data_IF_278304204831
#
_entry.id   IF_278304204831
#
_cell.length_a   1.000
_cell.length_b   1.000
_cell.length_c   1.000
_cell.angle_alpha   90.00
_cell.angle_beta   90.00
_cell.angle_gamma   90.00
#
_symmetry.space_group_name_H-M   'P 1'
#
loop_
_entity.id
_entity.type
_entity.pdbx_description
1 polymer ?
#
# COMPACT_ATOMS: atom_id res chain seq x y z
N UNK A 1 37.47 -20.73 -19.66
CA UNK A 1 35.98 -20.54 -18.69
C UNK A 1 35.10 -19.50 -20.08
N UNK A 2 33.83 -19.47 -19.23
CA UNK A 2 32.53 -19.82 -20.42
C UNK A 2 32.69 -17.83 -20.31
N UNK A 3 32.17 -17.12 -20.90
CA UNK A 3 31.93 -15.80 -20.98
C UNK A 3 31.06 -15.50 -19.15
N UNK A 4 30.24 -16.72 -19.02
CA UNK A 4 29.46 -16.46 -18.14
C UNK A 4 29.90 -16.89 -16.46
N UNK A 5 30.91 -17.38 -16.79
CA UNK A 5 31.66 -17.90 -15.16
C UNK A 5 32.38 -16.71 -14.72
N UNK A 6 33.15 -16.27 -15.97
CA UNK A 6 34.15 -15.26 -15.52
C UNK A 6 33.27 -13.68 -15.01
N UNK A 7 32.14 -13.73 -15.44
CA UNK A 7 31.57 -12.59 -15.09
C UNK A 7 30.80 -12.75 -13.70
N UNK A 8 30.17 -13.91 -12.97
CA UNK A 8 29.77 -14.54 -11.90
C UNK A 8 30.95 -14.87 -10.71
N UNK A 9 32.50 -14.77 -11.25
CA UNK A 9 33.46 -14.53 -10.53
C UNK A 9 33.72 -13.17 -10.13
N UNK A 10 33.79 -12.16 -10.96
CA UNK A 10 33.91 -10.73 -10.52
C UNK A 10 32.95 -10.39 -9.64
N UNK A 11 31.51 -10.22 -10.36
CA UNK A 11 30.36 -10.05 -9.24
C UNK A 11 30.80 -10.87 -7.88
N UNK A 12 30.71 -11.84 -7.67
CA UNK A 12 31.27 -12.54 -6.44
C UNK A 12 31.67 -11.68 -5.56
N UNK A 13 33.39 -11.61 -6.54
CA UNK A 13 34.47 -11.06 -5.47
C UNK A 13 33.98 -9.42 -5.63
N UNK A 14 33.76 -8.85 -6.42
CA UNK A 14 33.00 -7.31 -6.32
C UNK A 14 31.87 -6.84 -5.14
N UNK A 15 31.12 -8.07 -5.39
CA UNK A 15 30.09 -7.73 -4.16
C UNK A 15 30.23 -7.86 -2.40
N UNK A 16 31.36 -8.53 -2.49
CA UNK A 16 32.47 -8.64 -1.24
C UNK A 16 32.86 -7.19 -1.08
N UNK A 17 33.56 -6.78 -1.87
CA UNK A 17 34.54 -5.47 -1.97
C UNK A 17 33.39 -4.07 -1.62
N UNK A 18 32.35 -4.21 -2.15
CA UNK A 18 31.28 -3.27 -2.04
C UNK A 18 30.52 -3.45 -0.58
N UNK A 19 30.19 -4.70 0.02
CA UNK A 19 29.55 -4.44 1.51
C UNK A 19 30.92 -3.75 2.28
N UNK A 20 32.01 -4.72 2.01
CA UNK A 20 33.21 -3.94 3.37
C UNK A 20 33.21 -2.28 3.32
N UNK A 21 33.46 -1.82 1.73
CA UNK A 21 33.14 -0.20 1.72
C UNK A 21 32.00 1.11 2.04
N UNK A 22 31.08 -0.36 1.77
CA UNK A 22 29.55 0.90 2.13
C UNK A 22 28.92 0.52 3.41
N UNK A 23 29.68 -0.39 4.32
CA UNK A 23 29.19 -0.62 5.80
C UNK A 23 29.54 0.64 6.50
N UNK A 24 28.63 0.88 7.34
CA UNK A 24 28.94 2.30 8.22
C UNK A 24 28.36 1.81 9.40
N UNK A 25 29.32 2.07 10.74
CA UNK A 25 29.55 1.36 12.30
C UNK A 25 28.19 2.14 12.28
N UNK A 26 27.19 0.66 13.53
CA UNK A 26 26.34 1.06 13.83
C UNK A 26 25.89 2.29 14.91
N UNK A 27 26.99 2.46 15.57
CA UNK A 27 27.60 3.09 16.62
C UNK A 27 27.87 4.61 16.39
N UNK A 28 28.08 4.89 14.94
CA UNK A 28 28.45 6.12 14.45
C UNK A 28 26.74 6.78 14.09
N UNK A 29 25.85 6.31 13.79
CA UNK A 29 24.54 6.97 14.03
C UNK A 29 24.29 7.67 15.21
N UNK A 30 24.40 6.71 16.04
CA UNK A 30 24.05 7.35 17.59
C UNK A 30 24.73 8.30 18.16
N UNK A 31 26.01 8.51 17.80
CA UNK A 31 27.04 9.21 18.47
C UNK A 31 26.60 11.20 17.23
N UNK A 32 26.75 10.56 15.89
CA UNK A 32 26.35 11.65 15.45
C UNK A 32 24.83 12.35 15.34
N UNK A 33 23.84 11.60 16.06
CA UNK A 33 22.40 11.73 16.84
C UNK A 33 21.95 11.78 15.18
N UNK A 34 22.45 10.56 14.22
CA UNK A 34 21.23 10.68 12.95
C UNK A 34 20.26 10.04 13.37
N UNK A 35 19.29 10.28 12.71
CA UNK A 35 17.33 10.22 12.91
C UNK A 35 17.60 9.18 11.37
N UNK A 36 18.10 7.84 11.74
CA UNK A 36 17.74 6.69 10.74
C UNK A 36 16.38 6.05 10.73
N UNK A 37 15.84 6.10 9.44
CA UNK A 37 14.49 6.04 8.72
C UNK A 37 13.80 7.54 9.11
N UNK A 38 14.41 8.46 9.25
CA UNK A 38 13.46 9.79 10.00
C UNK A 38 13.28 9.21 11.16
N UNK A 39 13.34 8.35 11.96
CA UNK A 39 13.38 8.35 13.74
C UNK A 39 14.10 8.26 14.83
N UNK A 40 13.80 8.58 15.79
CA UNK A 40 14.40 9.00 16.88
C UNK A 40 14.82 7.86 17.53
N UNK A 41 15.89 7.40 18.19
CA UNK A 41 16.04 6.24 18.86
C UNK A 41 14.80 5.45 19.72
N UNK A 42 13.64 6.46 20.08
CA UNK A 42 12.76 5.97 20.68
C UNK A 42 11.76 5.62 19.80
N UNK A 43 11.60 5.78 18.35
CA UNK A 43 10.84 5.27 16.91
C UNK A 43 9.66 6.65 16.92
N UNK A 44 10.16 7.98 17.25
CA UNK A 44 9.25 8.63 16.98
C UNK A 44 9.98 9.65 15.70
N UNK A 45 8.67 9.62 14.71
CA UNK A 45 9.11 9.89 13.51
C UNK A 45 9.75 11.59 13.59
N UNK A 46 10.36 12.20 12.69
CA UNK A 46 10.68 13.73 12.51
C UNK A 46 9.42 14.11 11.95
N UNK A 47 9.29 15.66 12.42
CA UNK A 47 8.26 16.54 11.87
C UNK A 47 8.76 16.85 10.55
N UNK A 48 8.17 16.18 9.20
CA UNK A 48 8.74 16.88 8.19
C UNK A 48 8.43 17.30 7.02
N UNK A 49 6.83 17.49 7.59
CA UNK A 49 6.07 18.76 6.97
C UNK A 49 4.71 18.69 7.33
N UNK A 50 3.65 19.29 6.95
CA UNK A 50 2.23 19.78 7.59
C UNK A 50 1.38 18.85 6.18
N UNK A 51 0.10 18.73 6.88
CA UNK A 51 -0.83 18.42 5.66
C UNK A 51 -2.13 18.84 6.20
N UNK A 52 -2.68 18.93 5.27
CA UNK A 52 -4.64 18.75 5.65
C UNK A 52 -5.55 17.77 5.18
N UNK A 53 -4.44 16.71 4.63
CA UNK A 53 -5.16 15.71 4.08
C UNK A 53 -6.02 14.59 5.04
N UNK A 54 -4.95 14.24 5.89
CA UNK A 54 -5.08 13.63 7.23
C UNK A 54 -4.43 13.48 8.35
N UNK A 55 -5.26 12.74 9.06
CA UNK A 55 -4.45 12.92 10.71
C UNK A 55 -4.82 11.88 11.04
N UNK A 56 -3.75 11.24 11.58
CA UNK A 56 -3.53 9.58 12.53
C UNK A 56 -3.04 10.35 14.17
N UNK A 57 -3.85 9.70 14.76
CA UNK A 57 -3.58 9.84 16.07
C UNK A 57 -3.68 8.58 16.62
N UNK A 58 -2.70 8.02 18.00
CA UNK A 58 -2.90 7.14 18.65
C UNK A 58 -2.09 7.26 20.17
N UNK A 59 -2.21 8.57 20.05
CA UNK A 59 -2.20 9.03 21.90
C UNK A 59 -2.49 10.25 21.77
N UNK A 60 -3.07 11.01 23.26
CA UNK A 60 -3.52 11.96 23.69
C UNK A 60 -2.46 12.82 24.24
N UNK A 61 -2.61 14.08 24.68
CA UNK A 61 -2.12 14.66 25.72
C UNK A 61 -2.69 14.75 27.20
N UNK A 62 -2.98 13.92 28.14
CA UNK A 62 -3.76 14.48 29.35
C UNK A 62 -2.82 14.49 30.42
N UNK A 63 -2.83 15.94 31.56
CA UNK A 63 -2.30 16.62 32.11
C UNK A 63 -0.62 16.97 31.51
N UNK A 64 -0.24 16.88 30.31
CA UNK A 64 0.97 17.12 29.88
C UNK A 64 1.75 16.30 29.28
N UNK A 65 1.29 15.00 29.73
CA UNK A 65 1.73 13.46 29.18
C UNK A 65 1.36 13.02 28.34
N UNK A 66 1.81 12.18 27.37
CA UNK A 66 1.62 11.47 25.98
C UNK A 66 1.23 10.30 26.69
N UNK A 67 -0.35 9.94 26.64
CA UNK A 67 -1.13 8.85 26.85
C UNK A 67 -1.30 8.28 25.55
N UNK A 68 -0.68 6.86 25.31
CA UNK A 68 -1.52 5.95 24.35
C UNK A 68 -2.81 6.02 24.47
N UNK A 69 -3.58 6.38 22.93
CA UNK A 69 -5.38 6.11 23.21
C UNK A 69 -5.28 5.03 21.80
N UNK A 70 -6.61 5.08 21.91
CA UNK A 70 -7.33 4.01 20.53
C UNK A 70 -7.24 4.96 19.06
N UNK A 71 -6.64 3.92 18.34
CA UNK A 71 -6.83 4.50 17.03
C UNK A 71 -7.20 5.28 16.22
N UNK A 72 -7.30 6.78 16.06
CA UNK A 72 -8.06 7.35 15.00
C UNK A 72 -7.57 8.01 13.74
N UNK A 73 -8.32 7.86 12.78
CA UNK A 73 -8.02 8.31 11.46
C UNK A 73 -8.74 9.22 10.76
N UNK A 74 -8.30 10.30 10.50
CA UNK A 74 -9.13 11.23 9.72
C UNK A 74 -8.84 11.46 8.17
N UNK A 75 -9.88 12.03 7.81
CA UNK A 75 -9.79 12.58 6.20
C UNK A 75 -10.25 14.06 5.93
N UNK A 76 -9.22 14.64 5.76
CA UNK A 76 -10.14 15.86 5.40
C UNK A 76 -10.48 16.59 7.08
N UNK A 77 -10.52 15.65 8.15
CA UNK A 77 -10.51 16.42 9.76
C UNK A 77 -12.23 15.66 9.77
N UNK A 78 -12.54 14.93 9.14
CA UNK A 78 -13.30 13.76 9.31
C UNK A 78 -13.50 12.61 9.29
N UNK A 79 -13.80 12.18 10.58
CA UNK A 79 -13.22 10.09 11.05
C UNK A 79 -14.04 9.53 10.48
N UNK A 80 -12.91 8.76 10.30
CA UNK A 80 -13.01 7.25 9.20
C UNK A 80 -14.42 6.27 9.51
N UNK A 81 -15.16 6.68 10.50
CA UNK A 81 -15.94 5.74 11.23
C UNK A 81 -17.06 6.65 11.06
N UNK A 82 -17.25 7.90 10.64
CA UNK A 82 -18.72 8.42 10.07
C UNK A 82 -18.29 8.46 8.60
N UNK A 83 -17.29 8.26 8.00
CA UNK A 83 -17.63 8.78 6.46
C UNK A 83 -17.84 7.48 6.30
N UNK A 84 -17.61 6.17 6.85
CA UNK A 84 -17.78 4.77 6.15
C UNK A 84 -19.71 4.51 6.77
N UNK A 85 -20.10 5.21 8.07
CA UNK A 85 -21.65 4.96 8.04
C UNK A 85 -22.03 6.05 7.53
N UNK A 86 -21.68 7.01 7.21
CA UNK A 86 -22.22 7.88 6.33
C UNK A 86 -22.75 7.60 5.02
N UNK A 87 -22.32 6.91 4.50
CA UNK A 87 -22.33 6.24 2.87
C UNK A 87 -23.17 5.12 3.12
N UNK A 88 -22.80 4.08 4.21
CA UNK A 88 -23.51 2.47 3.94
C UNK A 88 -24.86 2.71 5.05
N UNK A 89 -25.34 4.08 5.14
CA UNK A 89 -26.62 4.57 5.83
C UNK A 89 -27.29 4.94 4.65
N UNK A 90 -26.90 5.36 3.49
CA UNK A 90 -27.32 5.80 2.12
C UNK A 90 -27.23 5.04 0.88
N UNK A 91 -27.08 3.64 1.26
CA UNK A 91 -26.81 2.38 0.79
C UNK A 91 -25.67 2.65 -0.37
N UNK A 92 -25.02 3.35 0.17
CA UNK A 92 -24.50 4.05 -1.66
C UNK A 92 -22.50 3.47 -1.35
N UNK A 93 -21.94 3.33 -2.63
CA UNK A 93 -20.62 3.19 -2.14
C UNK A 93 -19.90 4.70 -2.16
N UNK A 94 -18.69 4.15 -0.84
CA UNK A 94 -17.81 5.02 -0.30
C UNK A 94 -16.55 6.05 -1.68
N UNK A 95 -16.12 4.96 -2.42
CA UNK A 95 -14.77 5.57 -3.11
C UNK A 95 -15.05 6.55 -3.76
N UNK A 96 -16.20 7.12 -4.49
CA UNK A 96 -15.55 8.61 -5.76
C UNK A 96 -16.05 9.48 -4.73
N UNK A 97 -17.30 9.55 -3.04
CA UNK A 97 -17.28 10.20 -2.51
C UNK A 97 -16.07 10.86 -1.41
N UNK A 98 -15.50 9.85 -1.61
CA UNK A 98 -14.06 9.88 -0.43
C UNK A 98 -12.84 10.22 -1.30
N UNK A 99 -13.11 9.89 -2.40
CA UNK A 99 -12.02 10.42 -3.46
C UNK A 99 -12.19 12.27 -3.96
N UNK A 100 -13.64 12.56 -3.86
CA UNK A 100 -13.62 13.88 -3.90
C UNK A 100 -13.69 14.44 -2.70
N UNK A 101 -13.64 14.40 -1.58
CA UNK A 101 -13.12 14.88 -0.20
C UNK A 101 -11.69 14.65 -0.28
N UNK A 102 -10.93 13.81 -0.57
CA UNK A 102 -9.75 13.94 -0.20
C UNK A 102 -8.89 14.80 -1.19
N UNK A 103 -9.28 15.05 -2.15
CA UNK A 103 -8.80 16.05 -3.33
C UNK A 103 -9.50 17.17 -3.39
N UNK A 104 -10.55 17.48 -2.77
CA UNK A 104 -11.16 19.16 -3.08
C UNK A 104 -11.79 19.37 -1.23
N UNK A 105 -11.13 18.66 -0.55
CA UNK A 105 -11.19 19.70 1.46
C UNK A 105 -12.65 19.55 1.73
N UNK A 106 -13.71 19.13 0.67
CA UNK A 106 -14.87 19.18 1.61
C UNK A 106 -16.04 17.44 1.01
N UNK A 107 -16.87 17.68 1.75
CA UNK A 107 -17.65 16.19 1.14
C UNK A 107 -18.95 16.63 0.04
N UNK A 108 -18.88 16.34 -0.96
CA UNK A 108 -19.70 16.66 -2.39
C UNK A 108 -21.38 16.94 -1.68
N UNK A 109 -22.06 17.88 -2.43
CA UNK A 109 -23.28 17.53 -2.19
C UNK A 109 -24.13 16.64 -3.87
N UNK A 110 -24.91 15.81 -3.49
CA UNK A 110 -25.73 14.92 -4.55
C UNK A 110 -25.52 15.27 -5.79
N UNK A 111 -25.54 16.83 -6.39
CA UNK A 111 -24.98 17.46 -7.62
C UNK A 111 -23.78 17.14 -8.23
N UNK A 112 -22.69 17.33 -7.21
CA UNK A 112 -21.77 17.46 -7.43
C UNK A 112 -21.08 15.91 -7.44
N UNK A 113 -21.62 15.19 -6.63
CA UNK A 113 -21.25 13.64 -6.31
C UNK A 113 -21.61 13.42 -8.00
N UNK A 114 -23.03 13.42 -8.40
CA UNK A 114 -23.07 12.71 -9.86
C UNK A 114 -22.21 13.56 -11.18
N UNK A 115 -21.99 14.87 -10.80
CA UNK A 115 -20.96 15.35 -11.96
C UNK A 115 -19.46 14.78 -11.66
N UNK A 116 -19.41 14.76 -10.59
CA UNK A 116 -17.64 14.02 -10.24
C UNK A 116 -17.98 12.40 -10.66
N UNK A 117 -18.53 11.96 -10.67
CA UNK A 117 -18.82 10.34 -11.24
C UNK A 117 -18.77 10.43 -12.19
N UNK A 118 -19.30 11.18 -13.44
CA UNK A 118 -19.38 10.97 -14.61
C UNK A 118 -17.58 11.61 -14.97
N UNK A 119 -17.48 12.54 -14.81
CA UNK A 119 -16.09 12.70 -15.25
C UNK A 119 -14.66 11.92 -14.56
N UNK A 120 -15.18 10.89 -13.37
CA UNK A 120 -14.31 9.50 -13.58
C UNK A 120 -14.78 8.61 -14.36
N UNK A 121 -15.68 8.59 -15.27
CA UNK A 121 -16.39 7.53 -16.05
C UNK A 121 -15.87 8.13 -17.04
N UNK A 122 -15.95 9.02 -17.39
CA UNK A 122 -15.37 9.69 -18.63
C UNK A 122 -14.08 9.36 -19.06
N UNK A 123 -13.49 9.31 -17.64
CA UNK A 123 -11.61 9.28 -17.61
C UNK A 123 -11.31 7.85 -17.75
N UNK A 124 -12.32 6.65 -17.71
CA UNK A 124 -11.97 5.53 -18.31
C UNK A 124 -11.56 5.28 -19.51
N UNK A 125 -10.43 5.62 -19.40
CA UNK A 125 -10.27 5.48 -21.29
C UNK A 125 -8.73 5.52 -21.59
N UNK A 126 -7.94 4.08 -22.01
CA UNK A 126 -6.57 4.25 -22.57
C UNK A 126 -6.46 5.00 -24.07
N UNK A 127 -5.53 5.30 -24.31
CA UNK A 127 -5.28 5.74 -25.52
C UNK A 127 -5.40 4.34 -26.50
N UNK A 128 -5.74 4.72 -27.90
CA UNK A 128 -5.76 3.57 -28.97
C UNK A 128 -4.36 2.51 -28.72
N UNK A 129 -5.11 1.35 -28.59
CA UNK A 129 -3.86 0.47 -28.96
C UNK A 129 -3.30 -0.03 -27.91
N UNK A 130 -3.27 1.25 -26.72
CA UNK A 130 -2.33 1.64 -25.40
C UNK A 130 -2.66 -0.79 -24.82
N UNK A 131 -3.48 -1.15 -24.67
CA UNK A 131 -3.66 -2.35 -23.62
C UNK A 131 -3.00 -3.20 -24.72
N UNK A 132 -2.86 -3.14 -25.87
CA UNK A 132 -2.00 -4.09 -26.61
C UNK A 132 -0.81 -3.92 -26.92
N UNK A 133 -0.36 -2.69 -26.81
CA UNK A 133 1.25 -2.67 -27.53
C UNK A 133 2.17 -2.29 -26.41
N UNK A 134 1.36 -2.02 -24.83
CA UNK A 134 2.24 -1.66 -23.73
C UNK A 134 1.71 -2.50 -22.57
N UNK A 135 0.52 -2.84 -22.28
CA UNK A 135 0.16 -3.79 -21.36
C UNK A 135 0.32 -5.67 -21.34
N UNK A 136 -0.21 -5.65 -22.67
CA UNK A 136 -0.03 -6.88 -22.72
C UNK A 136 1.55 -7.34 -23.84
N UNK A 137 1.96 -6.27 -24.31
CA UNK A 137 3.43 -6.32 -24.94
C UNK A 137 4.51 -7.41 -24.31
N UNK A 138 4.43 -6.83 -22.89
CA UNK A 138 5.76 -7.17 -21.69
C UNK A 138 4.60 -7.80 -20.28
N UNK A 139 4.31 -9.16 -20.66
CA UNK A 139 3.76 -9.68 -19.39
C UNK A 139 4.48 -9.97 -18.49
N UNK A 140 3.84 -10.02 -17.04
CA UNK A 140 4.66 -10.13 -15.89
C UNK A 140 3.85 -10.70 -15.05
N UNK A 141 4.37 -11.46 -14.00
CA UNK A 141 3.77 -11.61 -12.44
C UNK A 141 3.42 -10.22 -11.64
N UNK A 142 4.81 -9.61 -11.79
CA UNK A 142 4.63 -8.24 -11.12
C UNK A 142 3.84 -7.10 -11.71
N UNK A 143 2.73 -7.07 -11.27
CA UNK A 143 1.57 -6.67 -12.11
C UNK A 143 1.75 -5.06 -11.57
N UNK A 144 2.67 -4.90 -10.22
CA UNK A 144 3.29 -3.41 -9.59
C UNK A 144 4.11 -2.82 -10.48
N UNK A 145 5.25 -3.90 -11.47
CA UNK A 145 5.97 -3.37 -12.81
C UNK A 145 5.00 -3.41 -13.65
N UNK A 146 4.34 -3.65 -13.47
CA UNK A 146 3.22 -3.47 -15.01
C UNK A 146 2.72 -2.41 -15.23
N UNK A 147 2.07 -1.87 -14.12
CA UNK A 147 1.95 -0.54 -13.44
C UNK A 147 2.25 0.64 -13.66
N UNK A 148 3.61 0.81 -13.18
CA UNK A 148 5.04 1.51 -13.43
C UNK A 148 5.55 2.04 -14.80
N UNK A 149 5.51 0.26 -15.53
CA UNK A 149 6.35 1.22 -16.81
C UNK A 149 4.95 1.49 -17.36
N UNK A 150 3.48 1.10 -17.14
CA UNK A 150 2.47 1.53 -17.86
C UNK A 150 2.11 3.07 -17.79
N UNK A 151 2.16 3.49 -16.56
CA UNK A 151 1.91 5.06 -16.24
C UNK A 151 3.29 5.88 -16.86
N UNK A 152 4.49 5.29 -16.99
CA UNK A 152 5.28 6.23 -17.85
C UNK A 152 5.52 5.98 -18.69
N UNK A 153 4.62 5.36 -19.54
CA UNK A 153 4.76 4.83 -20.63
C UNK A 153 3.04 5.97 -21.39
N UNK A 154 1.97 6.21 -20.65
CA UNK A 154 1.08 7.22 -20.51
C UNK A 154 1.83 8.66 -20.88
N UNK A 155 2.69 8.88 -20.42
CA UNK A 155 3.27 10.53 -20.51
C UNK A 155 3.26 10.56 -22.17
N UNK A 156 4.04 9.61 -22.60
CA UNK A 156 3.99 9.85 -24.01
C UNK A 156 2.80 10.04 -24.81
N UNK A 157 1.77 9.57 -24.42
CA UNK A 157 0.37 10.06 -24.88
C UNK A 157 0.10 11.49 -24.50
N UNK A 158 0.32 12.47 -23.67
CA UNK A 158 -0.52 13.30 -23.09
C UNK A 158 1.06 14.42 -23.65
N UNK A 159 0.21 15.21 -24.41
CA UNK A 159 1.08 16.52 -24.85
C UNK A 159 1.42 17.78 -23.72
N UNK A 160 0.58 17.46 -23.05
CA UNK A 160 0.72 18.35 -21.95
C UNK A 160 1.37 17.33 -20.43
N UNK A 161 2.35 16.13 -20.76
CA UNK A 161 2.99 15.77 -19.45
C UNK A 161 3.75 16.39 -18.06
N UNK A 162 4.20 17.47 -19.04
CA UNK A 162 5.62 18.48 -18.32
C UNK A 162 4.84 19.55 -17.56
N UNK A 163 3.13 19.77 -17.62
CA UNK A 163 2.90 21.14 -17.52
C UNK A 163 2.38 21.02 -16.03
N UNK A 164 2.82 21.10 -15.25
CA UNK A 164 2.77 21.20 -13.33
C UNK A 164 1.60 22.07 -13.16
N UNK A 165 0.93 23.11 -14.04
CA UNK A 165 -0.29 23.84 -13.31
C UNK A 165 -1.37 22.73 -12.48
N UNK A 166 -2.04 23.66 -11.70
CA UNK A 166 -2.79 22.74 -11.01
C UNK A 166 -3.95 22.16 -11.37
N UNK A 167 -4.84 23.23 -12.59
CA UNK A 167 -6.15 22.35 -13.65
C UNK A 167 -5.47 20.63 -14.43
N UNK A 168 -3.70 21.26 -15.08
CA UNK A 168 -3.39 20.03 -15.50
C UNK A 168 -3.04 18.82 -14.26
N UNK A 169 -2.78 19.37 -13.53
CA UNK A 169 -1.99 18.31 -12.44
C UNK A 169 -3.51 17.37 -11.92
N UNK A 170 -4.68 18.22 -11.49
CA UNK A 170 -6.12 17.99 -11.22
C UNK A 170 -6.30 16.56 -12.37
N UNK A 171 -6.56 17.12 -13.77
CA UNK A 171 -6.51 16.76 -15.10
C UNK A 171 -6.31 14.94 -14.66
N UNK A 172 -4.42 15.11 -15.11
CA UNK A 172 -3.84 13.79 -14.67
C UNK A 172 -4.05 12.77 -13.85
N UNK A 173 -4.22 13.31 -12.65
CA UNK A 173 -4.44 12.68 -11.70
C UNK A 173 -6.17 11.72 -11.52
N UNK A 174 -7.18 12.58 -11.89
CA UNK A 174 -8.64 11.78 -11.92
C UNK A 174 -8.22 10.65 -13.26
N UNK A 175 -7.37 11.05 -14.09
CA UNK A 175 -7.31 10.04 -15.38
C UNK A 175 -7.07 9.01 -14.83
N UNK A 176 -5.57 9.36 -14.18
CA UNK A 176 -4.37 7.86 -13.46
C UNK A 176 -5.40 7.41 -12.48
N UNK A 177 -6.30 7.93 -11.80
CA UNK A 177 -7.23 7.30 -10.61
C UNK A 177 -8.09 6.44 -11.31
N UNK A 178 -8.86 6.94 -12.40
CA UNK A 178 -9.83 5.92 -13.42
C UNK A 178 -9.06 4.88 -14.26
N UNK A 179 -7.90 5.00 -14.42
CA UNK A 179 -7.14 3.71 -15.69
C UNK A 179 -6.51 3.16 -15.15
N UNK A 180 -5.96 3.31 -13.78
CA UNK A 180 -4.95 2.51 -13.25
C UNK A 180 -5.93 1.17 -12.67
N UNK A 181 -6.97 1.08 -12.24
CA UNK A 181 -7.60 -0.54 -12.52
C UNK A 181 -7.94 -1.16 -13.65
N UNK A 182 -7.74 -0.42 -14.92
CA UNK A 182 -7.94 -1.06 -16.18
C UNK A 182 -6.70 -2.07 -15.84
N UNK A 183 -5.25 -0.87 -15.97
CA UNK A 183 -4.06 -1.24 -16.24
C UNK A 183 -3.68 -2.49 -15.59
N UNK A 184 -4.02 -2.19 -14.53
CA UNK A 184 -3.95 -3.78 -13.43
C UNK A 184 -4.16 -4.67 -13.58
N UNK A 185 -5.57 -4.83 -13.99
CA UNK A 185 -6.43 -6.28 -14.09
C UNK A 185 -6.05 -6.79 -15.82
N UNK A 186 -6.08 -5.79 -16.69
CA UNK A 186 -5.41 -6.07 -18.17
C UNK A 186 -3.98 -6.82 -18.04
N UNK A 187 -2.97 -6.01 -17.25
CA UNK A 187 -2.27 -6.40 -16.87
C UNK A 187 -1.70 -7.94 -16.20
N UNK A 188 -3.00 -8.20 -15.52
CA UNK A 188 -3.54 -9.75 -14.87
C UNK A 188 -3.31 -11.12 -15.83
N UNK A 189 -4.88 -10.24 -16.58
CA UNK A 189 -5.41 -10.93 -17.32
C UNK A 189 -4.35 -11.72 -18.36
N UNK A 190 -3.52 -10.85 -19.32
CA UNK A 190 -2.11 -10.51 -19.71
C UNK A 190 -1.07 -11.51 -19.45
N UNK A 191 -0.62 -11.41 -18.09
CA UNK A 191 0.03 -12.21 -17.65
C UNK A 191 -0.22 -13.79 -17.24
N UNK A 192 -1.85 -14.05 -17.05
CA UNK A 192 -2.44 -15.14 -16.42
C UNK A 192 -2.70 -15.81 -18.56
N UNK A 193 -2.88 -15.17 -19.58
CA UNK A 193 -2.94 -16.09 -20.50
C UNK A 193 -1.09 -16.24 -21.39
N UNK A 194 -0.33 -15.07 -20.85
CA UNK A 194 0.77 -15.48 -21.79
C UNK A 194 1.75 -16.34 -20.76
N UNK A 195 1.41 -16.86 -19.18
CA UNK A 195 2.18 -17.43 -18.80
C UNK A 195 1.75 -18.66 -18.16
N UNK A 196 0.61 -18.70 -17.98
CA UNK A 196 -0.48 -19.91 -17.18
C UNK A 196 -1.23 -20.73 -18.35
N UNK A 197 -0.85 -19.94 -19.90
CA UNK A 197 -1.78 -20.80 -21.08
C UNK A 197 -3.60 -20.32 -20.96
N UNK A 198 -4.03 -19.50 -19.66
CA UNK A 198 -5.22 -19.13 -19.36
C UNK A 198 -6.05 -18.41 -20.96
N UNK A 199 -7.52 -18.19 -20.45
CA UNK A 199 -8.03 -17.33 -21.15
C UNK A 199 -7.56 -15.38 -21.34
N UNK A 200 -7.68 -15.50 -22.18
CA UNK A 200 -7.86 -13.58 -22.08
C UNK A 200 -8.96 -13.22 -22.20
N UNK A 201 -8.87 -12.18 -21.09
CA UNK A 201 -10.49 -11.58 -20.82
C UNK A 201 -10.18 -9.51 -20.88
N UNK A 202 -10.28 -9.33 -21.86
CA UNK A 202 -10.25 -7.81 -21.35
C UNK A 202 -12.07 -6.78 -21.15
N UNK A 203 -12.46 -7.16 -20.38
CA UNK A 203 -13.98 -6.36 -20.20
C UNK A 203 -13.54 -4.87 -20.07
N UNK A 204 -14.07 -4.17 -20.87
CA UNK A 204 -14.36 -2.41 -20.32
C UNK A 204 -15.11 -2.38 -19.26
N UNK A 205 -14.48 -1.16 -18.80
CA UNK A 205 -15.42 -0.44 -17.35
C UNK A 205 -16.66 -0.22 -18.10
N UNK A 206 -17.70 -0.57 -16.93
CA UNK A 206 -19.23 0.16 -17.36
C UNK A 206 -19.57 1.52 -16.74
N UNK A 207 -19.72 2.75 -17.21
CA UNK A 207 -19.82 3.53 -16.63
C UNK A 207 -21.01 4.12 -15.60
N UNK A 208 -21.88 3.16 -15.36
CA UNK A 208 -22.87 2.67 -14.57
C UNK A 208 -22.83 2.63 -13.07
N UNK A 209 -21.35 1.69 -12.99
CA UNK A 209 -20.89 1.05 -12.21
C UNK A 209 -19.84 2.20 -11.33
N UNK A 210 -19.89 1.40 -9.75
CA UNK A 210 -19.02 2.14 -9.11
C UNK A 210 -17.75 1.48 -9.49
N UNK A 211 -16.70 2.21 -8.54
CA UNK A 211 -15.17 1.72 -9.17
C UNK A 211 -14.93 0.18 -8.58
N UNK A 212 -15.66 0.05 -7.55
CA UNK A 212 -15.08 -1.53 -6.94
C UNK A 212 -15.68 -2.48 -7.68
N UNK A 213 -17.36 -2.36 -8.38
CA UNK A 213 -17.88 -3.05 -8.96
C UNK A 213 -17.19 -3.15 -10.77
N UNK A 214 -16.71 -2.22 -11.19
CA UNK A 214 -15.90 -2.10 -12.32
C UNK A 214 -14.46 -3.00 -12.09
N UNK A 215 -13.92 -2.97 -10.87
CA UNK A 215 -12.36 -4.01 -10.78
C UNK A 215 -13.12 -5.49 -10.91
N UNK A 216 -14.24 -5.15 -10.01
CA UNK A 216 -14.54 -6.94 -10.21
C UNK A 216 -15.08 -7.42 -11.71
N UNK A 217 -16.17 -6.41 -12.12
CA UNK A 217 -16.29 -6.84 -13.48
C UNK A 217 -15.35 -7.10 -14.54
N UNK A 218 -14.12 -6.17 -14.31
CA UNK A 218 -13.43 -6.65 -15.41
C UNK A 218 -13.00 -7.61 -14.58
N UNK A 219 -12.48 -8.01 -13.68
CA UNK A 219 -11.65 -9.61 -13.26
C UNK A 219 -12.05 -10.39 -13.60
N UNK A 220 -13.69 -10.82 -13.26
CA UNK A 220 -14.04 -11.86 -13.53
C UNK A 220 -14.42 -11.98 -15.23
N UNK A 221 -14.43 -13.77 -15.63
CA UNK A 221 -14.39 -14.04 -16.89
C UNK A 221 -16.41 -13.88 -17.05
N UNK A 222 -16.60 -14.21 -16.31
CA UNK A 222 -18.98 -13.54 -16.49
C UNK A 222 -18.62 -12.62 -16.28
N UNK A 223 -18.17 -11.53 -15.49
CA UNK A 223 -18.34 -10.63 -15.32
C UNK A 223 -19.52 -10.40 -13.82
N UNK A 224 -19.46 -11.22 -13.48
CA UNK A 224 -20.26 -11.54 -12.20
C UNK A 224 -19.74 -11.16 -11.01
N UNK A 225 -20.56 -10.66 -9.76
CA UNK A 225 -20.54 -10.44 -8.55
C UNK A 225 -21.71 -10.47 -7.95
N UNK A 226 -21.78 -10.46 -6.77
CA UNK A 226 -22.45 -10.22 -5.33
C UNK A 226 -22.39 -8.98 -5.22
N UNK A 227 -23.66 -7.90 -4.68
CA UNK A 227 -23.63 -6.45 -3.74
C UNK A 227 -22.89 -6.46 -2.61
N UNK A 228 -22.78 -7.07 -2.12
CA UNK A 228 -21.84 -7.36 -0.68
C UNK A 228 -20.62 -7.47 -1.11
N UNK A 229 -20.04 -8.27 -1.85
CA UNK A 229 -18.67 -8.59 -2.36
C UNK A 229 -18.03 -7.01 -2.86
N UNK A 230 -18.96 -6.24 -3.82
CA UNK A 230 -18.68 -4.76 -4.12
C UNK A 230 -18.16 -4.18 -3.26
N UNK A 231 -19.20 -4.11 -2.19
CA UNK A 231 -19.50 -3.44 -0.85
C UNK A 231 -18.17 -3.40 -0.16
N UNK A 232 -17.41 -4.67 0.07
CA UNK A 232 -16.48 -4.97 0.66
C UNK A 232 -15.39 -4.91 0.02
N UNK A 233 -15.42 -4.98 -1.14
CA UNK A 233 -14.19 -4.13 -2.03
C UNK A 233 -14.50 -3.00 -1.59
N UNK A 234 -15.73 -1.89 -2.13
CA UNK A 234 -15.20 -0.52 -1.75
C UNK A 234 -14.79 -0.25 -0.60
N UNK A 235 -15.27 -0.94 0.18
CA UNK A 235 -15.16 -0.55 1.37
C UNK A 235 -13.48 -0.37 2.04
N UNK A 236 -12.69 -1.80 1.41
CA UNK A 236 -11.10 -2.16 1.47
C UNK A 236 -10.51 -0.83 0.79
N UNK A 237 -11.26 -0.23 -0.62
CA UNK A 237 -10.71 0.76 -0.84
C UNK A 237 -10.55 1.82 -0.35
N UNK A 238 -11.25 2.57 0.49
CA UNK A 238 -11.73 3.19 1.12
C UNK A 238 -10.84 3.47 2.34
N UNK A 239 -10.57 2.57 3.13
CA UNK A 239 -9.72 2.44 4.32
C UNK A 239 -8.21 2.40 3.56
N UNK A 240 -7.69 2.12 2.36
CA UNK A 240 -6.81 2.30 1.93
C UNK A 240 -6.18 3.32 0.73
N UNK A 241 -6.86 4.51 1.04
CA UNK A 241 -6.85 5.46 0.30
C UNK A 241 -5.99 6.45 0.86
N UNK A 242 -5.90 6.81 2.18
CA UNK A 242 -4.77 7.78 2.75
C UNK A 242 -4.51 6.94 3.85
N UNK A 243 -3.29 7.30 4.57
CA UNK A 243 -2.80 7.43 6.07
C UNK A 243 -1.13 7.95 6.21
N UNK A 244 -1.31 9.22 6.11
CA UNK A 244 -0.59 10.09 6.60
C UNK A 244 0.85 10.66 5.53
N UNK A 245 1.21 11.75 4.99
CA UNK A 245 2.07 11.96 4.70
C UNK A 245 3.40 11.51 5.09
N UNK A 246 3.55 10.80 5.76
CA UNK A 246 5.50 10.59 6.54
C UNK A 246 5.10 8.80 5.68
N UNK A 247 4.30 8.49 5.18
CA UNK A 247 4.41 6.63 4.93
C UNK A 247 5.45 7.01 3.67
N UNK A 248 5.60 6.03 3.48
CA UNK A 248 6.40 5.96 2.32
C UNK A 248 6.57 6.29 1.36
N UNK A 249 5.71 5.75 0.79
CA UNK A 249 5.00 6.19 -1.28
C UNK A 249 4.33 7.30 -1.22
N UNK A 250 3.55 7.82 -0.24
CA UNK A 250 3.12 9.35 0.15
C UNK A 250 4.49 10.24 0.24
N UNK A 251 5.44 10.15 1.13
CA UNK A 251 6.82 10.94 1.30
C UNK A 251 7.31 10.66 0.12
N UNK A 252 7.54 9.71 -0.68
CA UNK A 252 8.03 9.46 -2.06
C UNK A 252 7.11 10.70 -2.90
N UNK A 253 5.76 10.88 -3.14
CA UNK A 253 5.41 11.72 -3.34
C UNK A 253 5.31 12.92 -3.44
N UNK A 254 5.93 13.30 -2.18
CA UNK A 254 6.54 14.99 -1.43
C UNK A 254 7.60 15.12 -2.36
N UNK A 255 8.58 14.22 -1.81
CA UNK A 255 10.17 14.42 -2.31
C UNK A 255 9.88 14.37 -4.06
N UNK A 256 9.40 13.69 -4.79
CA UNK A 256 9.40 13.91 -6.58
C UNK A 256 8.68 15.36 -6.59
N UNK A 257 7.54 15.47 -5.88
CA UNK A 257 7.01 16.48 -6.75
C UNK A 257 7.48 17.92 -6.12
N UNK A 258 8.40 17.78 -5.33
CA UNK A 258 9.12 18.76 -4.65
C UNK A 258 10.45 19.60 -5.97
N UNK A 259 10.79 17.95 -6.59
CA UNK A 259 11.42 18.49 -7.66
C UNK A 259 11.09 19.38 -9.12
N UNK A 260 9.77 19.45 -8.75
CA UNK A 260 9.57 20.14 -10.23
C UNK A 260 8.96 18.96 -11.53
N UNK A 261 8.77 17.29 -10.97
CA UNK A 261 8.66 16.31 -11.31
C UNK A 261 6.96 16.39 -12.28
N UNK A 262 6.84 16.09 -13.74
CA UNK A 262 5.53 15.36 -13.68
C UNK A 262 4.48 13.99 -13.28
N UNK A 263 3.44 14.41 -13.18
CA UNK A 263 2.75 13.97 -12.45
C UNK A 263 3.00 12.00 -12.45
N UNK A 264 3.24 11.77 -13.60
CA UNK A 264 3.42 10.41 -14.12
C UNK A 264 4.35 9.55 -13.62
N UNK A 265 5.81 10.51 -13.49
CA UNK A 265 7.12 10.28 -12.21
C UNK A 265 6.42 10.15 -11.13
N UNK A 266 6.34 11.30 -10.93
CA UNK A 266 5.38 10.71 -9.56
C UNK A 266 4.83 9.76 -9.33
N UNK A 267 3.47 9.82 -9.46
CA UNK A 267 2.91 8.61 -9.22
C UNK A 267 3.97 7.06 -9.09
N UNK A 268 4.65 7.31 -10.25
CA UNK A 268 4.99 5.74 -10.78
C UNK A 268 6.42 5.59 -9.75
N UNK A 269 7.06 6.41 -9.13
CA UNK A 269 7.83 6.57 -7.98
C UNK A 269 7.21 6.07 -6.75
N UNK A 270 5.95 6.37 -6.37
CA UNK A 270 4.75 6.47 -5.40
C UNK A 270 5.03 4.91 -5.69
N UNK A 271 4.32 4.58 -6.67
CA UNK A 271 4.29 2.65 -7.19
C UNK A 271 5.87 1.70 -6.30
N UNK A 272 6.71 2.69 -6.94
CA UNK A 272 7.96 1.83 -6.49
C UNK A 272 8.08 1.76 -5.15
N UNK A 273 7.93 2.39 -4.33
CA UNK A 273 7.76 2.47 -2.97
C UNK A 273 7.23 1.66 -2.56
N UNK A 274 5.38 1.66 -3.00
CA UNK A 274 4.82 0.79 -2.25
C UNK A 274 4.93 -0.81 -2.59
N UNK A 275 5.77 -0.96 -3.72
CA UNK A 275 5.89 -2.35 -4.22
C UNK A 275 6.80 -2.88 -3.68
N UNK A 276 7.60 -2.05 -2.59
CA UNK A 276 8.48 -2.61 -1.72
C UNK A 276 7.96 -3.82 -0.76
N UNK A 277 8.37 -5.20 -0.38
CA UNK A 277 7.82 -6.00 0.64
C UNK A 277 7.50 -5.04 2.13
N UNK A 278 8.59 -4.76 2.05
CA UNK A 278 8.14 -4.11 3.79
C UNK A 278 7.19 -2.58 3.80
N UNK A 279 6.68 -2.52 2.70
CA UNK A 279 5.07 -1.36 2.79
C UNK A 279 4.25 -2.53 2.23
N UNK A 280 4.21 -2.18 1.25
CA UNK A 280 2.69 -2.85 0.28
C UNK A 280 2.75 -4.42 0.08
N UNK A 281 3.54 -5.28 0.85
CA UNK A 281 3.35 -6.67 0.72
C UNK A 281 2.67 -7.07 1.68
N UNK A 282 2.41 -6.80 2.84
CA UNK A 282 2.78 -6.96 4.41
C UNK A 282 1.14 -8.68 4.46
N UNK A 283 0.06 -7.74 3.41
CA UNK A 283 -1.11 -8.79 3.67
C UNK A 283 -0.65 -10.00 2.33
N UNK A 284 0.11 -9.74 2.21
CA UNK A 284 0.36 -11.20 1.35
C UNK A 284 0.79 -12.21 2.10
N UNK A 285 1.89 -11.34 2.98
CA UNK A 285 3.11 -12.27 4.03
C UNK A 285 1.69 -13.26 5.52
N UNK A 286 0.75 -12.00 5.13
CA UNK A 286 -0.53 -12.45 6.35
C UNK A 286 -0.84 -14.13 5.85
N UNK A 287 -1.56 -13.64 4.20
CA UNK A 287 -2.22 -14.86 3.69
C UNK A 287 -1.11 -15.96 3.38
N UNK A 288 0.29 -15.79 3.27
CA UNK A 288 0.94 -17.24 3.54
C UNK A 288 1.26 -18.09 4.78
N UNK A 289 1.35 -16.53 5.70
CA UNK A 289 1.73 -17.38 6.97
C UNK A 289 0.46 -18.03 7.39
N UNK A 290 -0.78 -17.70 7.27
CA UNK A 290 -2.17 -18.32 7.46
C UNK A 290 -2.21 -19.57 6.65
N UNK A 291 -1.59 -19.98 5.80
CA UNK A 291 -1.06 -21.06 4.90
C UNK A 291 -0.28 -22.37 5.65
N UNK A 292 0.55 -21.69 6.16
CA UNK A 292 1.72 -22.27 6.22
C UNK A 292 1.31 -22.65 8.68
N UNK A 293 0.46 -21.80 8.63
CA UNK A 293 0.07 -22.47 9.98
C UNK A 293 -1.37 -23.32 9.78
N UNK A 294 -2.04 -23.47 8.98
CA UNK A 294 -2.94 -24.55 8.75
C UNK A 294 -2.03 -25.91 8.01
N UNK A 295 -0.76 -25.59 7.94
CA UNK A 295 -0.33 -27.03 7.46
C UNK A 295 0.55 -27.37 8.43
N UNK A 296 1.01 -26.80 9.40
CA UNK A 296 1.44 -27.11 10.78
C UNK A 296 0.63 -27.16 12.04
N UNK A 297 -0.28 -27.46 12.24
CA UNK A 297 -1.20 -26.57 12.98
C UNK A 297 -2.50 -27.57 13.15
N UNK A 298 -2.60 -28.94 14.13
CA UNK A 298 -3.31 -30.12 13.34
C UNK A 298 -4.79 -30.13 13.59
N UNK A 299 -5.35 -28.83 14.75
CA UNK A 299 -6.33 -29.04 15.52
C UNK A 299 -6.63 -27.16 15.49
N UNK A 300 -6.60 -26.35 14.29
CA UNK A 300 -7.25 -24.95 14.28
C UNK A 300 -8.14 -24.60 15.59
N UNK A 301 -8.77 -25.23 16.17
CA UNK A 301 -9.59 -24.62 17.31
C UNK A 301 -9.39 -24.81 18.45
N UNK A 302 -7.79 -25.32 18.65
CA UNK A 302 -6.78 -25.34 19.96
C UNK A 302 -6.48 -23.98 19.82
N UNK A 303 -7.29 -23.80 20.98
CA UNK A 303 -6.15 -22.15 21.41
C UNK A 303 -4.98 -22.42 21.66
N UNK A 304 -4.65 -23.58 22.18
CA UNK A 304 -3.33 -23.86 22.33
C UNK A 304 -2.14 -24.25 21.84
N UNK A 305 -2.31 -24.81 20.57
CA UNK A 305 -1.77 -25.69 19.54
C UNK A 305 -1.99 -24.14 18.48
N UNK A 306 -2.70 -23.37 18.39
CA UNK A 306 -2.13 -22.12 17.93
C UNK A 306 -1.48 -21.07 18.64
N UNK A 307 -1.46 -21.33 19.55
CA UNK A 307 -0.55 -19.82 20.44
C UNK A 307 0.90 -20.65 20.26
N UNK A 308 1.45 -22.15 20.62
CA UNK A 308 2.27 -22.81 20.17
C UNK A 308 2.99 -22.15 18.88
N UNK A 309 2.44 -22.49 17.83
CA UNK A 309 2.71 -22.08 16.53
C UNK A 309 3.20 -20.30 16.46
N UNK A 310 2.27 -19.21 17.03
CA UNK A 310 2.79 -17.82 17.09
C UNK A 310 4.20 -17.78 17.87
N UNK A 311 4.02 -18.89 18.85
CA UNK A 311 5.64 -18.75 19.50
C UNK A 311 6.49 -19.21 18.58
N UNK A 312 6.78 -20.22 17.86
CA UNK A 312 7.88 -20.42 17.02
C UNK A 312 7.83 -20.13 15.75
N UNK A 313 6.74 -19.07 15.18
CA UNK A 313 7.28 -17.84 14.36
C UNK A 313 7.81 -16.97 15.26
N UNK A 314 7.72 -16.59 16.65
CA UNK A 314 8.96 -15.39 16.79
C UNK A 314 10.17 -15.65 17.62
N UNK A 315 10.52 -16.96 17.72
CA UNK A 315 11.61 -17.82 17.95
C UNK A 315 12.34 -18.26 16.31
N UNK A 316 11.73 -17.69 15.21
CA UNK A 316 12.07 -17.78 13.84
C UNK A 316 12.41 -19.72 13.86
N UNK A 317 11.09 -20.17 13.98
CA UNK A 317 11.26 -21.92 14.40
C UNK A 317 10.03 -22.18 12.69
N UNK A 318 9.32 -21.02 12.01
CA UNK A 318 8.32 -21.43 11.11
C UNK A 318 8.24 -20.63 10.25
N UNK A 319 7.40 -20.44 9.55
CA UNK A 319 7.31 -20.30 8.57
C UNK A 319 8.64 -19.28 7.69
N UNK A 320 8.80 -18.23 7.67
CA UNK A 320 9.85 -17.94 6.67
C UNK A 320 11.12 -17.80 7.63
N UNK A 321 11.00 -17.65 8.81
CA UNK A 321 11.55 -17.44 9.94
C UNK A 321 12.78 -16.39 10.09
N UNK A 322 11.71 -15.23 10.00
CA UNK A 322 11.95 -13.66 10.31
C UNK A 322 11.21 -13.28 11.90
N UNK A 323 10.88 -14.06 12.10
CA UNK A 323 10.21 -14.07 13.77
C UNK A 323 9.33 -12.41 13.82
N UNK A 324 8.58 -12.88 12.99
CA UNK A 324 7.29 -11.90 12.63
C UNK A 324 5.78 -13.12 12.75
N UNK A 325 4.97 -12.08 13.67
CA UNK A 325 3.01 -12.15 13.23
C UNK A 325 2.90 -11.05 12.01
N UNK A 326 3.04 -11.88 10.83
CA UNK A 326 2.53 -10.74 9.72
C UNK A 326 1.08 -10.28 10.21
N UNK A 327 0.51 -8.86 10.05
CA UNK A 327 -0.17 -8.38 10.04
C UNK A 327 -0.68 -7.67 11.76
N UNK A 328 0.12 -7.84 12.53
CA UNK A 328 0.15 -7.81 13.62
C UNK A 328 1.15 -6.41 13.93
N UNK A 329 0.80 -5.36 14.59
CA UNK A 329 1.75 -3.99 15.37
C UNK A 329 1.80 -3.35 13.77
N UNK A 330 1.66 -1.54 14.29
CA UNK A 330 1.88 -0.30 13.49
C UNK A 330 2.81 0.54 13.87
N UNK A 331 3.25 0.92 12.90
CA UNK A 331 4.69 2.22 13.00
C UNK A 331 3.95 3.38 14.14
N UNK A 332 2.67 3.26 13.57
CA UNK A 332 1.61 4.24 14.67
C UNK A 332 0.71 4.00 15.80
N UNK A 333 -0.05 3.16 15.47
CA UNK A 333 -1.17 2.84 16.49
C UNK A 333 -0.45 1.37 17.33
N UNK A 334 -1.19 1.45 18.44
CA UNK A 334 -0.36 0.23 19.62
C UNK A 334 -1.14 -0.09 19.97
N UNK A 335 -2.92 0.29 20.27
CA UNK A 335 -3.80 -0.25 21.11
C UNK A 335 -4.79 -0.99 19.89
N UNK A 336 -4.88 0.23 18.98
CA UNK A 336 -6.37 -0.15 17.94
C UNK A 336 -5.67 0.13 16.24
N UNK A 337 -6.09 -0.35 15.17
CA UNK A 337 -6.51 0.30 14.12
C UNK A 337 -7.70 0.82 13.71
N UNK A 338 -7.84 1.42 13.43
CA UNK A 338 -9.70 1.70 13.02
C UNK A 338 -9.52 1.02 12.14
N UNK A 339 -9.27 1.07 10.98
CA UNK A 339 -9.29 0.42 9.62
C UNK A 339 -9.28 -0.85 9.80
N UNK A 340 -8.47 -1.77 10.52
CA UNK A 340 -9.03 -2.71 11.00
C UNK A 340 -10.16 -3.48 12.00
N UNK A 341 -10.38 -2.67 12.23
CA UNK A 341 -11.63 -2.53 12.92
C UNK A 341 -12.81 -2.20 12.39
N UNK A 342 -13.07 -1.54 11.41
CA UNK A 342 -14.28 -1.23 10.65
C UNK A 342 -14.33 -2.80 9.73
N UNK A 343 -13.20 -2.76 9.21
CA UNK A 343 -13.05 -4.10 7.95
C UNK A 343 -13.40 -5.58 8.82
N UNK A 344 -13.08 -5.55 9.75
CA UNK A 344 -13.29 -6.95 10.92
C UNK A 344 -15.61 -6.80 10.63
N UNK A 345 -15.49 -6.49 10.80
CA UNK A 345 -17.32 -5.91 11.01
C UNK A 345 -17.81 -6.82 8.90
N UNK A 346 -17.41 -6.00 8.33
CA UNK A 346 -17.59 -6.74 6.75
C UNK A 346 -16.96 -8.03 7.27
N UNK A 347 -15.67 -7.74 6.86
CA UNK A 347 -14.93 -9.52 7.12
C UNK A 347 -15.80 -10.81 7.11
N UNK A 348 -16.69 -10.14 8.45
CA UNK A 348 -17.33 -11.74 9.20
C UNK A 348 -19.02 -11.25 8.35
N UNK A 349 -19.39 -10.76 7.93
CA UNK A 349 -20.16 -10.59 6.60
C UNK A 349 -19.94 -11.17 5.42
N UNK A 350 -19.31 -11.06 5.11
CA UNK A 350 -18.49 -12.02 3.94
C UNK A 350 -18.04 -13.27 3.96
N UNK A 351 -17.45 -13.63 4.96
CA UNK A 351 -16.82 -14.99 5.62
C UNK A 351 -18.64 -15.73 5.49
N UNK A 352 -19.25 -14.97 6.19
CA UNK A 352 -20.70 -16.61 6.86
C UNK A 352 -21.32 -16.41 5.27
N UNK A 353 -21.45 -15.36 4.20
CA UNK A 353 -22.26 -15.33 2.88
C UNK A 353 -21.26 -16.33 2.00
N UNK A 354 -19.93 -16.89 2.14
CA UNK A 354 -18.99 -17.88 1.55
C UNK A 354 -18.40 -18.88 2.07
N UNK A 355 -19.47 -19.15 3.29
CA UNK A 355 -19.03 -20.41 4.23
C UNK A 355 -17.53 -20.53 4.79
N UNK A 356 -17.42 -19.11 4.71
CA UNK A 356 -15.47 -19.17 5.51
C UNK A 356 -15.96 -18.98 6.98
N UNK A 357 -16.54 -19.42 7.97
CA UNK A 357 -17.15 -18.76 9.15
C UNK A 357 -15.65 -19.40 10.13
N UNK A 358 -15.08 -20.90 9.42
CA UNK A 358 -13.95 -21.21 10.43
C UNK A 358 -12.94 -20.27 10.63
N UNK A 359 -12.75 -20.38 8.86
CA UNK A 359 -11.52 -19.07 9.10
C UNK A 359 -11.48 -17.81 9.52
N UNK A 360 -12.65 -16.97 9.67
CA UNK A 360 -12.94 -15.89 10.43
C UNK A 360 -13.04 -16.13 11.83
N UNK A 361 -13.52 -17.43 12.23
CA UNK A 361 -12.73 -17.51 13.79
C UNK A 361 -11.66 -17.72 14.21
N UNK A 362 -11.12 -18.45 13.31
CA UNK A 362 -9.32 -18.33 13.00
C UNK A 362 -8.34 -17.25 13.01
N UNK A 363 -9.14 -16.42 12.09
CA UNK A 363 -8.57 -14.78 12.45
C UNK A 363 -8.64 -14.26 13.82
N UNK A 364 -9.82 -14.18 14.11
CA UNK A 364 -10.33 -13.36 15.64
C UNK A 364 -9.63 -14.41 16.40
N UNK A 365 -9.22 -15.66 16.81
CA UNK A 365 -8.38 -16.27 17.98
C UNK A 365 -7.28 -15.55 17.56
N UNK A 366 -6.42 -15.68 16.59
CA UNK A 366 -5.11 -15.14 16.10
C UNK A 366 -5.11 -13.69 17.03
N UNK A 367 -6.13 -13.03 16.65
CA UNK A 367 -6.19 -11.17 16.79
C UNK A 367 -6.16 -11.02 18.08
N UNK A 368 -6.67 -11.93 18.66
CA UNK A 368 -6.50 -11.85 20.18
C UNK A 368 -5.47 -12.50 21.13
N UNK A 369 -5.01 -13.54 20.19
CA UNK A 369 -3.45 -14.43 20.83
C UNK A 369 -2.42 -13.92 20.44
N UNK A 370 -1.96 -13.10 19.70
CA UNK A 370 -0.73 -13.11 18.89
C UNK A 370 -0.33 -11.36 19.67
N UNK A 371 -1.41 -10.62 20.47
CA UNK A 371 -0.66 -9.29 21.21
C UNK A 371 -0.21 -9.93 22.26
N UNK A 372 -1.30 -10.88 23.16
CA UNK A 372 -0.10 -11.49 24.39
C UNK A 372 1.05 -12.11 24.28
N UNK A 373 1.03 -12.95 23.31
CA UNK A 373 2.23 -14.00 22.85
C UNK A 373 3.75 -13.07 22.81
N UNK A 374 3.19 -12.13 21.82
CA UNK A 374 4.08 -10.74 21.38
C UNK A 374 4.54 -10.36 22.73
N UNK A 375 3.58 -9.67 23.66
CA UNK A 375 3.76 -9.15 24.75
C UNK A 375 4.63 -9.88 25.49
N UNK A 376 4.75 -11.15 26.04
CA UNK A 376 5.20 -11.80 27.01
C UNK A 376 6.70 -12.41 26.15
N UNK A 377 6.48 -12.32 25.11
CA UNK A 377 7.88 -13.11 24.49
C UNK A 377 9.15 -11.86 24.21
N UNK A 378 8.34 -10.75 24.39
CA UNK A 378 9.78 -9.30 23.61
C UNK A 378 9.59 -8.49 24.46
N UNK A 379 8.75 -8.64 25.33
CA UNK A 379 8.58 -7.49 26.61
C UNK A 379 8.06 -6.65 25.70
N UNK A 380 7.20 -6.20 25.46
CA UNK A 380 6.90 -4.71 24.72
C UNK A 380 5.08 -4.65 25.46
N UNK A 381 5.26 -3.92 26.64
CA UNK A 381 4.17 -3.43 27.06
C UNK A 381 3.63 -2.06 26.57
N UNK A 382 3.63 -1.45 25.46
CA UNK A 382 2.86 -0.83 24.53
C UNK A 382 1.47 -0.78 23.78
N UNK A 383 1.36 -2.56 24.30
CA UNK A 383 -0.15 -3.45 23.15
C UNK A 383 0.32 -3.14 21.67
N UNK A 384 -0.02 -4.33 21.03
CA UNK A 384 0.20 -4.64 19.38
C UNK A 384 -0.74 -5.02 19.35
N UNK A 385 -1.53 -4.23 18.17
CA UNK A 385 -2.89 -4.16 17.71
C UNK A 385 -2.86 -5.30 16.14
N UNK A 386 -3.83 -5.95 15.84
CA UNK A 386 -4.09 -6.14 14.15
C UNK A 386 -4.40 -4.78 13.13
N UNK A 387 -3.11 -4.53 11.90
CA UNK A 387 -3.76 -3.97 11.23
C UNK A 387 -4.29 -4.19 10.04
N UNK A 388 -4.94 -2.98 9.12
CA UNK A 388 -5.44 -3.55 8.29
C UNK A 388 -4.89 -4.36 7.18
N UNK A 389 -3.73 -5.00 7.34
CA UNK A 389 -3.34 -5.74 6.20
C UNK A 389 -3.83 -7.01 6.67
N UNK A 390 -3.97 -7.11 8.48
CA UNK A 390 -4.49 -8.75 8.52
C UNK A 390 -5.41 -9.34 8.42
N UNK A 391 -6.99 -8.29 7.85
CA UNK A 391 -7.51 -8.73 7.17
C UNK A 391 -8.25 -8.58 5.88
N UNK A 392 -7.12 -7.48 5.13
CA UNK A 392 -7.45 -7.59 3.56
C UNK A 392 -6.88 -8.36 2.90
N UNK A 393 -6.02 -8.95 2.92
CA UNK A 393 -5.56 -10.53 2.47
C UNK A 393 -6.79 -11.54 1.97
N UNK A 394 -7.36 -11.83 3.91
CA UNK A 394 -8.35 -12.34 3.56
C UNK A 394 -9.72 -12.03 3.22
N UNK A 395 -10.40 -10.99 2.69
CA UNK A 395 -11.06 -10.32 2.24
C UNK A 395 -10.52 -10.81 0.61
N UNK A 396 -9.71 -10.27 0.17
CA UNK A 396 -9.10 -10.65 -1.17
C UNK A 396 -9.52 -12.24 -1.80
N UNK A 397 -8.76 -12.77 -0.86
CA UNK A 397 -9.20 -14.41 -1.10
C UNK A 397 -10.32 -14.79 -1.10
N UNK A 398 -11.53 -14.22 -0.08
CA UNK A 398 -12.86 -14.46 -0.30
C UNK A 398 -13.78 -13.78 -1.84
N UNK A 399 -13.09 -13.29 -2.17
CA UNK A 399 -13.40 -12.49 -3.36
C UNK A 399 -12.72 -12.77 -4.40
N UNK A 400 -11.98 -14.00 -4.30
CA UNK A 400 -11.73 -14.88 -5.67
C UNK A 400 -10.53 -14.05 -6.34
N UNK A 401 -9.50 -12.76 -5.74
CA UNK A 401 -8.71 -12.16 -6.35
C UNK A 401 -7.30 -12.60 -5.92
N UNK A 402 -6.61 -12.79 -7.08
CA UNK A 402 -5.21 -13.48 -7.30
C UNK A 402 -4.57 -12.47 -6.86
N UNK A 403 -3.76 -13.33 -5.89
CA UNK A 403 -2.38 -12.71 -5.34
C UNK A 403 -1.78 -11.64 -5.88
N UNK A 404 -1.58 -11.84 -6.98
CA UNK A 404 -0.51 -10.65 -7.93
C UNK A 404 -1.27 -9.49 -8.16
N UNK A 405 -2.76 -9.36 -7.71
CA UNK A 405 -3.66 -8.09 -7.70
C UNK A 405 -3.57 -7.56 -6.33
N UNK A 406 -3.16 -8.39 -5.24
CA UNK A 406 -3.41 -7.59 -4.14
C UNK A 406 -2.66 -6.32 -3.34
N UNK A 407 -1.62 -5.94 -3.77
CA UNK A 407 -0.56 -4.92 -3.55
C UNK A 407 -1.28 -3.57 -4.84
N UNK A 408 -1.19 -4.59 -6.19
CA UNK A 408 -2.26 -3.12 -7.06
C UNK A 408 -3.48 -3.43 -6.75
N UNK A 409 -4.42 -3.53 -5.80
CA UNK A 409 -5.08 -2.67 -5.00
C UNK A 409 -5.08 -2.08 -4.26
N UNK A 410 -4.18 -2.32 -3.68
CA UNK A 410 -4.01 -1.28 -2.82
C UNK A 410 -3.09 0.15 -3.87
N UNK A 411 -2.20 -0.34 -4.53
CA UNK A 411 -2.55 1.41 -5.30
C UNK A 411 -3.55 1.62 -5.44
N UNK A 412 -4.37 1.01 -6.51
CA UNK A 412 -5.64 1.39 -6.93
C UNK A 412 -6.38 2.59 -6.08
N UNK A 413 -6.19 1.99 -4.76
CA UNK A 413 -6.80 3.03 -3.57
C UNK A 413 -5.81 3.82 -3.32
N UNK A 414 -4.43 3.96 -3.13
CA UNK A 414 -3.82 4.75 -2.51
C UNK A 414 -3.28 5.88 -3.55
N UNK A 415 -3.52 5.42 -4.81
CA UNK A 415 -3.85 6.49 -5.65
C UNK A 415 -4.27 8.48 -5.46
N UNK A 416 -5.36 7.76 -4.97
CA UNK A 416 -5.88 9.01 -4.54
C UNK A 416 -5.19 9.50 -3.60
N UNK A 417 -4.66 9.52 -2.25
CA UNK A 417 -4.20 9.76 -1.07
C UNK A 417 -2.92 10.23 -1.79
N UNK A 418 -2.03 10.07 -2.85
CA UNK A 418 -0.81 10.35 -3.43
C UNK A 418 -1.13 11.55 -4.29
N UNK A 419 -1.84 11.50 -5.08
CA UNK A 419 -2.74 12.65 -5.95
C UNK A 419 -3.46 13.60 -4.87
N UNK A 420 -3.77 13.55 -3.62
CA UNK A 420 -4.10 14.77 -2.90
C UNK A 420 -2.96 15.47 -2.51
N UNK A 421 -1.84 14.33 -1.77
CA UNK A 421 -1.04 15.02 -1.17
C UNK A 421 0.49 15.47 -2.28
N UNK A 422 0.32 15.68 -3.50
CA UNK A 422 0.89 16.06 -5.19
C UNK A 422 0.31 17.65 -5.04
N UNK A 423 -0.93 17.75 -5.35
CA UNK A 423 -2.13 19.09 -5.04
C UNK A 423 -1.58 19.54 -4.07
N UNK A 424 -1.84 19.28 -2.97
CA UNK A 424 -0.98 20.17 -1.84
C UNK A 424 0.38 20.99 -2.14
N UNK A 425 1.16 19.83 -2.19
CA UNK A 425 2.83 19.97 -2.16
C UNK A 425 2.73 21.03 -3.43
N UNK A 426 2.26 21.01 -4.40
CA UNK A 426 2.21 21.90 -5.63
C UNK A 426 1.86 23.34 -5.21
N UNK A 427 0.81 23.61 -3.79
CA UNK A 427 0.38 24.28 -3.58
C UNK A 427 1.24 25.54 -2.43
N UNK A 428 2.18 24.71 -1.91
CA UNK A 428 2.94 24.92 -0.82
C UNK A 428 4.42 24.61 -0.68
N UNK A 429 4.62 24.26 -1.61
CA UNK A 429 5.91 24.03 -2.17
C UNK A 429 6.83 25.45 -2.23
N UNK A 430 8.20 25.76 -1.70
CA UNK A 430 8.76 26.69 -2.26
C UNK A 430 10.59 26.08 -2.43
N UNK A 431 10.33 24.85 -1.85
CA UNK A 431 11.84 24.83 -1.92
C UNK A 431 11.65 22.70 -2.30
N UNK A 432 13.09 22.40 -2.82
CA UNK A 432 12.89 21.08 -2.92
C UNK A 432 13.42 20.06 -1.70
N UNK A 433 12.85 18.95 -1.67
CA UNK A 433 12.84 18.48 -0.28
C UNK A 433 14.33 18.10 -0.35
N UNK A 434 15.18 18.36 0.91
CA UNK A 434 16.60 17.94 0.73
C UNK A 434 17.23 17.40 2.04
N UNK A 435 16.98 16.55 3.21
CA UNK A 435 17.85 16.04 4.04
C UNK A 435 19.30 16.61 3.90
N UNK A 436 20.09 16.76 5.20
CA UNK A 436 21.71 16.46 5.38
C UNK A 436 22.27 15.07 5.22
N UNK A 437 23.08 15.03 4.59
CA UNK A 437 23.98 13.66 4.84
C UNK A 437 25.58 14.00 5.17
N UNK A 438 26.06 13.44 6.40
CA UNK A 438 27.20 13.59 6.41
C UNK A 438 28.41 12.48 5.63
N UNK A 439 29.19 12.91 5.46
CA UNK A 439 30.17 11.95 4.97
C UNK A 439 31.44 11.35 6.29
N UNK A 440 31.14 10.28 6.50
CA UNK A 440 32.24 9.11 7.89
C UNK A 440 33.00 8.26 6.92
N UNK A 441 33.67 8.96 5.76
CA UNK A 441 35.18 9.09 4.70
C UNK A 441 36.02 10.20 5.32
N UNK A 442 37.23 9.66 5.59
CA UNK A 442 37.95 10.63 5.47
C UNK A 442 38.76 11.28 4.20
N UNK A 443 39.32 12.16 4.14
CA UNK A 443 40.13 12.54 2.91
C UNK A 443 40.89 11.86 2.48
N UNK A 444 41.09 11.73 1.23
CA UNK A 444 42.26 10.86 0.71
C UNK A 444 42.61 11.23 -0.44
N UNK A 445 44.12 11.44 -0.54
CA UNK A 445 45.16 11.61 -1.92
C UNK A 445 44.78 11.16 -2.86
N UNK A 446 44.45 11.50 -4.36
CA UNK A 446 44.22 10.61 -5.51
C UNK A 446 46.04 9.94 -5.63
N UNK A 447 45.37 8.79 -5.96
CA UNK A 447 46.93 8.05 -6.03
C UNK A 447 47.55 7.41 -7.55
N UNK A 448 47.87 7.72 -8.21
CA UNK A 448 48.03 7.67 -9.72
C UNK A 448 48.21 5.96 -10.13
N UNK A 449 47.58 5.53 -11.82
CA UNK A 449 47.34 4.41 -11.81
C UNK A 449 48.57 3.47 -11.57
N UNK A 450 49.42 4.24 -11.91
CA UNK A 450 50.68 2.99 -11.96
C UNK A 450 51.26 2.78 -10.07
N UNK A 451 50.49 3.65 -9.30
CA UNK A 451 51.20 3.17 -7.98
C UNK A 451 50.01 2.57 -7.00
N UNK A 452 48.70 2.31 -7.40
CA UNK A 452 47.92 1.71 -6.93
C UNK A 452 47.99 0.01 -7.19
#
# INVERSE_FOLDING_TARGET
MSETTQMQEFLSRQAEVCRDNCEIEKDLYKELGVKRGLRDVNGVGVLAGLTNISCIKSSEIIDGEKVPCEGKLFYRGYDIYELVDGFMKRDAFGFEEITYLLLFGKLPDETQLKEFKEILSQSMTLPKNFTRDVILKAPSKDIMNTLTKSILTLASYDENASDISMENVLRQCLMLISVLPMMAVYGYHGYNHYVNDDSLYIHRPDPDCSMAENILRMLRPDKSYTELEARVLDIALVLHMEHGGGNNSTFTTHVVTSSGSDTYSVIAAALSSLKGPKHGGANIKVVEMMQDLRKNVDDLSDEGQVEEYLRKLLHKEAFDQKGLIYGMGHAVYSISDPRAQIFKAFVKKLAFAKGREKDFELYSMIETLAPKVIADERKIYKGVSANVDFYSGFVYSMLDIPLELFTPIFAMARIVGWSAHRLEELTNVDKIIRPAYQSVQDEKEYIEMEER
#
